data_IF_958700310046
#
_entry.id   IF_958700310046
#
_cell.length_a   1.000
_cell.length_b   1.000
_cell.length_c   1.000
_cell.angle_alpha   90.00
_cell.angle_beta   90.00
_cell.angle_gamma   90.00
#
_symmetry.space_group_name_H-M   'P 1'
#
loop_
_entity.id
_entity.type
_entity.pdbx_description
1 polymer ?
#
# COMPACT_ATOMS: atom_id res chain seq x y z
N UNK A 1 -3.03 -13.73 -11.52
CA UNK A 1 -1.49 -13.30 -11.40
C UNK A 1 -1.29 -13.38 -10.22
N UNK A 2 0.14 -13.63 -9.55
CA UNK A 2 0.23 -14.04 -8.29
C UNK A 2 1.00 -12.39 -7.68
N UNK A 3 0.50 -11.89 -6.49
CA UNK A 3 1.46 -10.53 -5.85
C UNK A 3 1.56 -11.26 -4.89
N UNK A 4 3.41 -10.96 -4.60
CA UNK A 4 3.97 -11.53 -3.35
C UNK A 4 3.72 -10.75 -1.93
N UNK A 5 3.42 -10.28 -1.40
CA UNK A 5 3.73 -9.17 -0.50
C UNK A 5 4.85 -9.35 0.51
N UNK A 6 6.28 -8.92 0.97
CA UNK A 6 6.59 -9.29 1.75
C UNK A 6 6.47 -8.32 2.62
N UNK A 7 6.25 -8.58 4.04
CA UNK A 7 6.01 -7.69 5.00
C UNK A 7 7.42 -7.77 6.43
N UNK A 8 8.09 -6.98 7.02
CA UNK A 8 9.17 -6.63 7.86
C UNK A 8 8.85 -6.29 8.61
N UNK A 9 9.29 -6.46 9.85
CA UNK A 9 9.43 -5.93 11.14
C UNK A 9 11.22 -5.47 11.68
N UNK A 10 11.19 -4.06 12.59
CA UNK A 10 12.34 -3.77 12.41
C UNK A 10 13.78 -4.40 12.49
N UNK A 11 13.77 -5.39 13.42
CA UNK A 11 14.26 -6.34 13.31
C UNK A 11 15.18 -7.50 12.40
N UNK A 12 14.15 -6.98 11.49
CA UNK A 12 14.68 -7.66 9.62
C UNK A 12 15.96 -6.61 9.61
N UNK A 13 16.20 -5.56 10.01
CA UNK A 13 16.81 -4.51 9.21
C UNK A 13 18.08 -4.96 9.82
N UNK A 14 18.39 -6.43 10.27
CA UNK A 14 19.94 -6.45 10.44
C UNK A 14 20.42 -7.20 9.23
N UNK A 15 19.87 -7.58 8.32
CA UNK A 15 20.01 -8.29 6.78
C UNK A 15 20.31 -6.96 5.63
N UNK A 16 20.41 -5.77 6.05
CA UNK A 16 20.95 -4.58 5.67
C UNK A 16 22.19 -5.02 5.39
N UNK A 17 22.54 -4.74 3.94
CA UNK A 17 23.84 -4.78 3.76
C UNK A 17 23.85 -3.39 2.70
N UNK A 18 25.13 -2.28 3.10
CA UNK A 18 25.14 -1.37 2.21
C UNK A 18 26.11 -1.54 0.57
N UNK A 19 26.69 -2.92 0.28
CA UNK A 19 27.39 -3.18 -0.53
C UNK A 19 26.37 -4.31 -1.33
N UNK A 20 25.29 -4.33 -0.75
CA UNK A 20 24.31 -4.70 -1.97
C UNK A 20 23.24 -3.40 -2.64
N UNK A 21 22.92 -2.59 -2.04
CA UNK A 21 22.57 -1.37 -2.85
C UNK A 21 22.89 -0.85 -4.26
N UNK A 22 21.76 -0.75 -5.05
CA UNK A 22 22.14 -0.66 -6.57
C UNK A 22 22.64 0.50 -6.61
N UNK A 23 23.00 1.04 -7.89
CA UNK A 23 24.02 2.25 -7.78
C UNK A 23 22.79 3.48 -7.65
N UNK A 24 21.76 3.15 -8.16
CA UNK A 24 20.37 4.29 -7.80
C UNK A 24 20.25 4.56 -6.20
N UNK A 25 20.48 3.56 -5.28
CA UNK A 25 20.09 3.56 -3.99
C UNK A 25 21.57 3.60 -3.26
N UNK A 26 22.48 3.37 -3.72
CA UNK A 26 23.87 4.48 -3.06
C UNK A 26 23.66 5.91 -2.78
N UNK A 27 23.23 6.26 -4.54
CA UNK A 27 22.88 8.26 -4.24
C UNK A 27 21.97 8.15 -3.18
N UNK A 28 21.04 7.96 -2.94
CA UNK A 28 19.85 7.93 -2.25
C UNK A 28 19.79 7.37 -0.69
N UNK A 29 21.41 7.00 -0.62
CA UNK A 29 21.12 6.31 0.96
C UNK A 29 20.48 7.22 2.05
N UNK A 30 20.03 6.80 2.44
CA UNK A 30 19.48 7.27 4.09
C UNK A 30 19.74 6.44 5.35
N UNK A 31 19.71 6.88 6.53
CA UNK A 31 20.28 6.17 7.79
C UNK A 31 19.12 5.71 8.41
N UNK A 32 18.19 5.90 8.34
CA UNK A 32 16.87 5.57 9.07
C UNK A 32 16.46 3.94 8.99
N UNK A 33 16.07 3.76 10.06
CA UNK A 33 15.55 2.11 9.90
C UNK A 33 14.68 2.07 8.95
N UNK A 34 13.79 3.03 8.35
CA UNK A 34 12.23 2.24 7.18
C UNK A 34 13.40 2.04 6.35
N UNK A 35 14.49 3.33 5.69
CA UNK A 35 15.00 2.74 4.67
C UNK A 35 15.88 1.26 4.99
N UNK A 36 16.97 1.04 6.25
CA UNK A 36 17.43 -0.46 6.04
C UNK A 36 16.43 -1.38 5.96
N UNK A 37 15.30 -1.73 6.89
CA UNK A 37 14.35 -2.68 6.86
C UNK A 37 13.81 -2.56 4.96
N UNK A 38 13.26 -1.94 4.20
CA UNK A 38 12.47 -1.79 3.13
C UNK A 38 14.30 -2.71 2.46
N UNK A 39 15.37 -2.13 2.71
CA UNK A 39 16.49 -2.42 1.86
C UNK A 39 17.01 -3.61 2.40
N UNK A 40 16.35 -4.40 3.22
CA UNK A 40 17.05 -5.40 3.96
C UNK A 40 15.82 -6.81 3.39
N UNK A 41 14.64 -5.99 2.91
CA UNK A 41 13.67 -6.94 2.25
C UNK A 41 13.93 -7.43 0.77
N UNK A 42 14.69 -5.72 0.06
CA UNK A 42 15.25 -5.97 -1.11
C UNK A 42 16.15 -6.68 -1.50
N UNK A 43 17.39 -6.93 -0.41
CA UNK A 43 18.40 -8.26 -0.54
C UNK A 43 18.10 -9.46 -0.34
N UNK A 44 16.74 -9.81 0.38
CA UNK A 44 16.70 -10.76 0.94
C UNK A 44 15.82 -11.33 -0.50
N UNK A 45 14.74 -10.98 -1.54
CA UNK A 45 13.82 -11.44 -2.29
C UNK A 45 14.51 -10.94 -3.49
N UNK A 46 15.61 -10.09 -3.89
CA UNK A 46 16.77 -10.04 -4.84
C UNK A 46 15.38 -9.43 -6.63
N UNK A 47 14.55 -9.03 -6.28
CA UNK A 47 13.37 -8.78 -7.51
C UNK A 47 13.88 -7.14 -7.36
N UNK A 48 13.91 -6.54 -8.70
CA UNK A 48 13.94 -4.86 -8.76
C UNK A 48 12.76 -4.48 -9.54
N UNK A 49 11.96 -5.17 -9.72
CA UNK A 49 10.45 -4.47 -10.34
C UNK A 49 9.03 -4.55 -9.39
N UNK A 50 9.61 -4.41 -8.38
CA UNK A 50 8.58 -4.37 -7.06
C UNK A 50 7.67 -3.04 -6.22
N UNK A 51 7.31 -2.98 -5.91
CA UNK A 51 6.37 -1.69 -5.11
C UNK A 51 6.82 -1.48 -3.49
N UNK A 52 7.61 -0.59 -2.75
CA UNK A 52 7.66 -0.24 -2.10
C UNK A 52 7.05 0.72 -0.69
N UNK A 53 6.82 0.03 0.50
CA UNK A 53 6.08 1.39 1.48
C UNK A 53 6.83 0.82 2.61
N UNK A 54 7.06 1.75 3.44
CA UNK A 54 7.62 2.17 5.21
C UNK A 54 7.03 2.99 5.54
N UNK A 55 6.67 2.61 7.21
CA UNK A 55 6.55 3.03 7.90
C UNK A 55 6.65 2.48 9.43
N UNK A 56 7.14 3.63 10.25
CA UNK A 56 7.56 3.33 11.55
C UNK A 56 8.88 1.83 11.80
N UNK A 57 9.73 2.16 10.76
CA UNK A 57 10.63 0.79 11.07
C UNK A 57 10.60 -0.23 10.45
N UNK A 58 9.18 -0.23 10.16
CA UNK A 58 8.55 -1.29 9.35
C UNK A 58 8.66 -1.06 7.95
N UNK A 59 8.68 -2.27 6.69
CA UNK A 59 8.23 -2.12 5.73
C UNK A 59 7.37 -3.20 4.59
N UNK A 60 7.41 -2.83 3.78
CA UNK A 60 6.49 -3.92 2.65
C UNK A 60 7.16 -3.53 1.07
N UNK A 61 7.24 -4.58 0.75
CA UNK A 61 7.35 -4.91 -0.43
C UNK A 61 6.89 -6.27 -1.38
N UNK A 62 5.87 -5.54 -2.49
CA UNK A 62 4.99 -6.36 -3.23
C UNK A 62 5.66 -6.43 -4.47
N UNK A 63 5.63 -7.68 -5.33
CA UNK A 63 6.04 -7.85 -6.07
C UNK A 63 5.23 -8.98 -6.93
N UNK A 64 5.13 -8.91 -8.54
CA UNK A 64 4.17 -9.51 -8.84
C UNK A 64 5.07 -11.06 -9.71
N UNK A 65 4.64 -12.22 -10.09
CA UNK A 65 5.10 -13.19 -10.70
C UNK A 65 5.27 -12.82 -12.29
N UNK A 66 4.42 -12.06 -12.66
CA UNK A 66 4.32 -11.52 -14.14
C UNK A 66 5.05 -10.96 -14.23
N UNK A 67 6.40 -11.40 -15.10
CA UNK A 67 7.41 -10.55 -15.65
C UNK A 67 7.15 -10.55 -17.22
N UNK A 68 7.55 -9.24 -17.54
CA UNK A 68 7.65 -8.92 -18.91
C UNK A 68 7.06 -7.46 -19.17
N UNK A 69 6.69 -7.15 -20.36
CA UNK A 69 5.87 -5.66 -21.11
C UNK A 69 4.59 -5.92 -20.36
N UNK A 70 3.56 -6.84 -20.53
CA UNK A 70 2.19 -7.01 -19.55
C UNK A 70 2.56 -6.10 -18.35
N UNK A 71 2.43 -5.03 -18.05
CA UNK A 71 2.44 -3.48 -16.94
C UNK A 71 1.19 -3.75 -16.80
N UNK A 72 0.53 -4.95 -15.64
CA UNK A 72 -0.56 -4.38 -14.45
C UNK A 72 -0.19 -3.36 -13.56
N UNK A 73 -1.03 -2.85 -13.43
CA UNK A 73 -1.14 -1.24 -12.41
C UNK A 73 -0.85 -2.45 -11.22
N UNK A 74 -0.11 -2.21 -10.32
CA UNK A 74 -0.34 -2.78 -8.72
C UNK A 74 0.41 -1.36 -7.87
N UNK A 75 -0.38 -1.37 -6.89
CA UNK A 75 0.25 -0.60 -5.74
C UNK A 75 0.19 -1.04 -4.34
N UNK A 76 1.17 -0.75 -3.37
CA UNK A 76 1.07 -1.30 -2.04
C UNK A 76 1.31 0.27 -1.23
N UNK A 77 0.96 0.11 0.32
CA UNK A 77 0.80 1.50 1.16
C UNK A 77 0.88 0.50 2.53
N UNK A 78 1.66 1.07 3.56
CA UNK A 78 1.61 0.80 5.01
C UNK A 78 1.28 2.11 5.50
N UNK A 79 0.65 2.36 6.84
CA UNK A 79 0.60 3.22 7.37
C UNK A 79 0.47 2.93 8.58
N UNK A 80 1.01 3.23 9.51
CA UNK A 80 0.67 3.39 11.16
C UNK A 80 0.08 4.15 11.70
N UNK A 81 -1.24 3.32 12.40
CA UNK A 81 -2.38 3.95 13.01
C UNK A 81 -1.66 4.89 14.48
N UNK A 82 -2.42 5.90 14.13
CA UNK A 82 -2.11 6.90 15.95
C UNK A 82 -3.22 7.43 16.03
N UNK A 83 -3.15 8.43 16.79
CA UNK A 83 -4.22 9.29 17.16
C UNK A 83 -3.77 10.19 16.06
N UNK A 84 -4.92 10.92 15.43
CA UNK A 84 -5.20 11.68 14.50
C UNK A 84 -6.48 12.39 14.09
N UNK A 85 -6.34 13.63 14.54
CA UNK A 85 -7.63 14.68 13.59
C UNK A 85 -8.03 14.39 12.44
N UNK A 86 -8.99 13.96 11.76
CA UNK A 86 -9.87 14.15 10.42
C UNK A 86 -10.55 15.29 10.32
N UNK A 87 -10.86 15.78 11.33
CA UNK A 87 -12.27 16.96 11.03
C UNK A 87 -11.98 18.09 9.39
N UNK A 88 -10.77 17.86 9.06
CA UNK A 88 -10.12 19.06 8.29
C UNK A 88 -10.19 18.33 6.59
N UNK A 89 -9.61 16.94 6.40
CA UNK A 89 -9.97 15.92 5.50
C UNK A 89 -10.49 16.55 4.22
N UNK A 90 -11.78 16.69 4.72
CA UNK A 90 -12.85 16.59 3.54
C UNK A 90 -13.10 18.73 2.95
N UNK A 91 -12.55 19.58 3.76
CA UNK A 91 -12.36 21.06 3.26
C UNK A 91 -11.03 21.09 3.02
N UNK A 92 -9.72 20.45 3.02
CA UNK A 92 -8.41 19.88 2.49
C UNK A 92 -8.52 19.40 1.41
N UNK A 93 -9.60 19.06 0.40
CA UNK A 93 -9.81 17.87 -0.33
C UNK A 93 -8.79 16.78 -0.54
N UNK A 94 -8.57 16.17 0.60
CA UNK A 94 -7.78 14.81 0.87
C UNK A 94 -9.16 13.51 0.67
N UNK A 95 -10.35 14.01 1.11
CA UNK A 95 -11.20 12.86 0.59
C UNK A 95 -12.55 14.18 -0.33
N UNK A 96 -12.97 13.08 -0.66
CA UNK A 96 -14.29 13.08 -1.89
C UNK A 96 -15.79 13.44 -0.66
N UNK A 97 -16.75 13.68 -1.92
CA UNK A 97 -17.99 13.33 -1.25
C UNK A 97 -18.25 12.12 -0.93
N UNK A 98 -17.79 11.49 -2.32
CA UNK A 98 -18.31 10.18 -2.08
C UNK A 98 -17.61 9.10 -0.70
N UNK A 99 -16.39 9.62 -0.46
CA UNK A 99 -15.80 9.12 0.30
C UNK A 99 -15.78 9.29 1.78
N UNK A 100 -16.67 10.59 1.77
CA UNK A 100 -17.28 10.77 2.86
C UNK A 100 -18.51 10.15 3.69
N UNK A 101 -19.49 9.91 2.69
CA UNK A 101 -20.40 8.94 3.08
C UNK A 101 -20.30 7.55 2.88
N UNK A 102 -19.01 7.19 2.12
CA UNK A 102 -18.49 5.92 2.44
C UNK A 102 -18.08 6.16 4.29
N UNK A 103 -17.02 6.66 4.44
CA UNK A 103 -16.40 6.88 5.35
C UNK A 103 -17.85 6.90 6.85
N UNK A 104 -19.15 7.54 6.68
CA UNK A 104 -20.08 8.03 7.51
C UNK A 104 -20.71 5.96 7.74
N UNK A 105 -20.90 5.39 6.87
CA UNK A 105 -21.21 4.08 7.41
C UNK A 105 -20.27 3.36 8.44
N UNK A 106 -19.40 3.75 8.97
CA UNK A 106 -18.93 3.17 10.10
C UNK A 106 -18.04 4.26 11.20
N UNK A 107 -18.22 4.67 12.04
CA UNK A 107 -17.20 6.45 12.12
C UNK A 107 -16.11 5.45 13.33
N UNK A 108 -15.43 4.59 12.55
CA UNK A 108 -14.12 4.02 13.36
C UNK A 108 -13.08 4.92 12.59
N UNK A 109 -11.82 5.27 13.50
CA UNK A 109 -10.84 6.06 13.09
C UNK A 109 -9.96 5.58 11.98
N UNK A 110 -10.01 3.79 12.16
CA UNK A 110 -9.23 3.16 11.30
C UNK A 110 -9.84 3.45 9.90
N UNK A 111 -10.79 3.63 9.30
CA UNK A 111 -11.71 3.60 8.01
C UNK A 111 -10.75 5.21 7.47
N UNK A 112 -10.35 5.85 8.20
CA UNK A 112 -9.28 7.31 7.37
C UNK A 112 -8.01 6.59 7.25
N UNK A 113 -7.64 5.95 7.80
CA UNK A 113 -5.91 4.82 7.96
C UNK A 113 -6.39 4.81 6.97
N UNK A 114 -7.64 3.51 6.51
CA UNK A 114 -7.63 2.15 5.31
C UNK A 114 -7.89 3.31 4.05
N UNK A 115 -8.52 4.54 4.05
CA UNK A 115 -9.15 4.62 3.20
C UNK A 115 -7.62 5.82 2.57
N UNK A 116 -6.90 6.40 3.49
CA UNK A 116 -5.79 6.75 3.46
C UNK A 116 -4.38 6.11 2.55
N UNK A 117 -4.14 4.92 2.74
CA UNK A 117 -3.39 3.82 2.66
C UNK A 117 -3.96 3.50 1.18
N UNK A 118 -5.04 3.24 1.11
CA UNK A 118 -5.80 2.77 -0.36
C UNK A 118 -5.64 4.07 -1.31
N UNK A 119 -5.25 4.76 -1.06
CA UNK A 119 -5.05 6.28 -2.12
C UNK A 119 -4.05 6.46 -2.22
N UNK A 120 -3.31 6.17 -1.50
CA UNK A 120 -1.71 6.09 -1.42
C UNK A 120 -1.19 5.11 -2.76
N UNK A 121 -1.78 3.57 -2.53
CA UNK A 121 -1.77 2.26 -3.34
C UNK A 121 -2.20 2.94 -4.72
N UNK A 122 -3.08 3.75 -4.90
CA UNK A 122 -3.59 3.95 -5.88
C UNK A 122 -2.70 5.29 -7.04
N UNK A 123 -2.34 6.30 -6.08
CA UNK A 123 -1.26 6.86 -6.59
C UNK A 123 -0.46 5.96 -7.08
N UNK A 124 0.68 5.30 -6.39
CA UNK A 124 1.72 4.24 -6.15
C UNK A 124 1.96 3.84 -7.63
N UNK A 125 0.48 3.03 -7.74
CA UNK A 125 -0.15 2.22 -8.94
C UNK A 125 -0.26 2.95 -10.30
N UNK A 126 -0.03 4.00 -10.26
CA UNK A 126 -0.27 5.53 -11.48
C UNK A 126 0.81 5.80 -11.66
N UNK A 127 2.14 6.27 -11.01
CA UNK A 127 3.08 7.12 -10.69
C UNK A 127 2.47 8.13 -10.56
N UNK A 128 1.61 8.68 -10.23
CA UNK A 128 1.14 9.90 -9.97
C UNK A 128 1.90 10.61 -7.78
N UNK A 129 1.14 11.90 -8.08
CA UNK A 129 1.96 12.50 -6.99
C UNK A 129 0.92 12.81 -6.21
N UNK A 130 1.31 13.27 -4.72
CA UNK A 130 0.64 13.75 -3.56
C UNK A 130 -0.92 14.52 -4.39
N UNK A 131 -0.95 15.58 -5.22
CA UNK A 131 -1.57 15.96 -5.85
C UNK A 131 -2.99 15.45 -6.13
N UNK A 132 -2.78 14.36 -6.37
CA UNK A 132 -3.85 13.39 -7.14
C UNK A 132 -4.69 12.68 -5.67
N UNK A 133 -4.59 13.16 -4.51
CA UNK A 133 -5.24 11.97 -3.96
C UNK A 133 -6.77 12.95 -3.74
N UNK A 134 -7.02 13.80 -4.46
CA UNK A 134 -8.62 13.64 -4.37
C UNK A 134 -9.34 13.12 -5.98
N UNK A 135 -8.38 12.94 -6.82
CA UNK A 135 -8.37 12.08 -7.87
C UNK A 135 -8.73 10.51 -8.04
N UNK A 136 -8.11 9.83 -6.81
CA UNK A 136 -8.17 8.42 -6.72
C UNK A 136 -9.35 8.48 -5.45
N UNK A 137 -8.78 7.22 -5.24
CA UNK A 137 -10.16 6.51 -3.80
C UNK A 137 -11.05 5.06 -4.48
N UNK A 138 -12.16 5.72 -3.54
CA UNK A 138 -13.50 5.20 -3.71
C UNK A 138 -14.53 6.12 -4.17
N UNK A 139 -15.33 5.79 -5.03
CA UNK A 139 -16.51 5.90 -5.42
C UNK A 139 -17.64 5.41 -5.51
N UNK A 140 -19.05 6.14 -5.83
CA UNK A 140 -19.97 5.27 -6.00
C UNK A 140 -20.81 5.28 -7.30
N UNK A 141 -20.55 4.11 -7.66
CA UNK A 141 -21.07 3.63 -9.82
C UNK A 141 -21.85 2.80 -8.91
N UNK A 142 -23.12 2.73 -9.91
CA UNK A 142 -24.14 2.29 -9.92
C UNK A 142 -24.87 1.69 -8.58
N UNK A 143 -24.64 2.23 -7.60
CA UNK A 143 -25.45 1.49 -5.58
C UNK A 143 -24.11 0.96 -5.67
N UNK A 144 -22.87 1.01 -6.45
CA UNK A 144 -21.82 -0.49 -5.61
C UNK A 144 -20.80 0.91 -5.30
N UNK A 145 -19.59 0.56 -4.24
CA UNK A 145 -18.36 1.39 -3.80
C UNK A 145 -17.35 0.93 -4.71
N UNK A 146 -17.00 1.68 -5.58
CA UNK A 146 -15.75 0.95 -6.33
C UNK A 146 -14.25 2.16 -6.56
N UNK A 147 -13.10 1.18 -6.68
CA UNK A 147 -12.02 2.18 -6.95
C UNK A 147 -11.90 2.87 -8.26
N UNK A 148 -11.44 3.78 -7.87
CA UNK A 148 -10.86 4.60 -9.59
C UNK A 148 -9.66 5.29 -9.12
N UNK A 149 -8.69 5.33 -10.60
CA UNK A 149 -7.73 6.58 -10.25
C UNK A 149 -8.58 7.70 -11.51
N UNK A 150 -8.08 8.67 -11.36
CA UNK A 150 -8.80 9.59 -12.36
C UNK A 150 -9.74 9.40 -13.49
N UNK A 151 -10.80 9.17 -12.36
CA UNK A 151 -11.79 8.69 -13.03
C UNK A 151 -11.92 7.29 -14.05
N UNK A 152 -10.66 7.03 -14.07
CA UNK A 152 -10.73 5.52 -14.78
C UNK A 152 -10.93 4.10 -13.59
N UNK A 153 -11.81 3.37 -13.80
CA UNK A 153 -12.39 2.36 -13.21
C UNK A 153 -11.62 0.91 -13.12
N UNK A 154 -12.11 -0.40 -13.26
CA UNK A 154 -11.53 -1.70 -13.20
C UNK A 154 -10.48 -1.66 -12.29
N UNK A 155 -10.21 -0.89 -11.13
CA UNK A 155 -9.51 -1.10 -10.10
C UNK A 155 -10.03 -2.44 -9.17
N UNK A 156 -9.48 -3.21 -8.61
CA UNK A 156 -9.88 -4.30 -7.52
C UNK A 156 -8.68 -3.95 -5.93
N UNK A 157 -8.72 -3.99 -4.90
CA UNK A 157 -8.08 -3.56 -3.84
C UNK A 157 -8.55 -4.32 -2.38
N UNK A 158 -7.90 -4.85 -1.71
CA UNK A 158 -8.25 -4.71 -0.34
C UNK A 158 -6.88 -4.32 0.67
N UNK A 159 -7.67 -3.85 1.59
CA UNK A 159 -7.09 -3.39 2.91
C UNK A 159 -6.95 -4.53 3.92
N UNK A 160 -5.77 -4.67 4.63
CA UNK A 160 -5.46 -5.29 5.65
C UNK A 160 -5.23 -4.65 6.46
N UNK A 161 -5.29 -4.73 8.18
CA UNK A 161 -4.87 -4.82 9.38
C UNK A 161 -3.47 -5.74 10.12
N UNK A 162 -2.66 -5.55 10.61
CA UNK A 162 -1.55 -5.94 10.76
C UNK A 162 -1.52 -5.56 12.55
N UNK A 163 -1.98 -5.88 13.39
CA UNK A 163 -1.50 -5.21 14.68
C UNK A 163 -2.16 -3.43 14.74
N UNK A 164 -1.11 -2.96 15.14
CA UNK A 164 -1.35 -1.10 15.05
C UNK A 164 -1.19 -0.44 12.87
N UNK A 165 -0.98 -1.78 12.61
CA UNK A 165 -0.70 -1.11 10.95
C UNK A 165 -2.03 -1.57 9.91
N UNK A 166 -2.09 -0.92 9.31
CA UNK A 166 -3.08 -0.46 8.06
C UNK A 166 -2.02 -0.82 6.30
N UNK A 167 -2.75 -1.92 5.95
CA UNK A 167 -1.87 -2.50 4.19
C UNK A 167 -3.04 -2.03 3.75
N UNK A 168 -2.55 -1.57 2.26
CA UNK A 168 -3.49 -1.40 1.11
C UNK A 168 -2.49 -2.29 0.20
N UNK A 169 -3.17 -2.92 -0.72
CA UNK A 169 -3.02 -3.26 -2.12
C UNK A 169 -3.97 -3.01 -3.06
N UNK A 170 -3.77 -2.56 -4.26
CA UNK A 170 -4.56 -2.14 -5.15
C UNK A 170 -4.00 -2.65 -6.65
N UNK A 171 -4.54 -3.17 -7.70
CA UNK A 171 -4.50 -3.57 -8.95
C UNK A 171 -5.30 -3.77 -10.05
N UNK A 172 -4.96 -3.44 -11.14
CA UNK A 172 -5.93 -3.14 -12.22
C UNK A 172 -6.18 -4.26 -13.20
N UNK A 173 -6.83 -4.79 -14.22
CA UNK A 173 -7.54 -5.04 -14.98
C UNK A 173 -6.93 -6.98 -14.70
N UNK A 174 -6.88 -7.22 -13.46
CA UNK A 174 -6.30 -8.88 -13.04
C UNK A 174 -6.52 -9.38 -12.16
N UNK A 175 -6.93 -11.00 -12.47
CA UNK A 175 -7.76 -11.38 -11.14
C UNK A 175 -6.15 -11.89 -10.49
N UNK A 176 -6.33 -11.64 -9.12
CA UNK A 176 -4.69 -11.67 -8.21
C UNK A 176 -5.18 -12.35 -7.38
N UNK A 177 -3.95 -13.12 -6.97
CA UNK A 177 -4.37 -13.57 -5.86
C UNK A 177 -3.01 -13.15 -5.15
N UNK A 178 -3.24 -13.09 -3.32
CA UNK A 178 -2.24 -12.14 -2.51
C UNK A 178 -1.19 -13.06 -1.95
N UNK A 179 -0.10 -13.46 -1.66
CA UNK A 179 0.52 -14.48 -1.06
C UNK A 179 1.15 -13.12 -0.10
N UNK A 180 1.00 -13.75 1.25
CA UNK A 180 1.22 -12.96 2.45
C UNK A 180 3.46 -13.89 2.92
N UNK A 181 3.76 -13.00 3.05
CA UNK A 181 5.15 -13.44 3.80
C UNK A 181 5.91 -12.29 4.31
N UNK A 182 5.81 -12.89 5.58
CA UNK A 182 6.14 -12.17 7.00
C UNK A 182 7.71 -12.76 7.38
N UNK A 183 8.33 -11.22 7.88
CA UNK A 183 9.95 -11.27 8.02
C UNK A 183 10.18 -10.42 9.44
N UNK A 184 11.24 -11.25 9.84
CA UNK A 184 11.69 -11.18 11.50
C UNK A 184 10.28 -11.39 12.73
N UNK A 185 10.43 -10.59 13.20
CA UNK A 185 9.19 -10.83 14.29
C UNK A 185 7.85 -11.23 13.55
N UNK A 186 6.89 -10.57 12.72
CA UNK A 186 6.09 -10.59 11.62
C UNK A 186 6.33 -12.19 10.88
N UNK A 187 7.30 -13.25 10.89
CA UNK A 187 7.04 -14.13 10.19
C UNK A 187 5.70 -14.66 10.84
N UNK A 188 5.61 -14.81 11.80
CA UNK A 188 4.33 -15.72 12.34
C UNK A 188 2.83 -15.26 12.39
N UNK A 189 3.11 -13.48 11.91
CA UNK A 189 1.87 -12.98 11.81
C UNK A 189 1.07 -12.95 10.73
N UNK A 190 -0.49 -12.61 10.79
CA UNK A 190 -1.49 -12.79 9.58
C UNK A 190 -2.15 -10.97 9.25
N UNK A 191 -1.90 -10.62 8.30
CA UNK A 191 -2.85 -9.30 8.31
C UNK A 191 -4.46 -9.88 8.19
N UNK A 192 -4.79 -9.44 9.23
CA UNK A 192 -6.78 -9.68 8.71
C UNK A 192 -7.54 -8.68 7.83
N UNK A 193 -8.29 -8.83 6.99
CA UNK A 193 -8.67 -8.31 5.76
C UNK A 193 -9.77 -7.59 6.56
N UNK A 194 -9.70 -6.38 5.85
CA UNK A 194 -10.62 -5.10 6.74
C UNK A 194 -11.65 -4.27 5.18
N UNK A 195 -11.02 -4.30 4.29
CA UNK A 195 -11.93 -3.95 3.30
C UNK A 195 -11.54 -4.67 1.60
N UNK A 196 -12.34 -5.34 0.65
CA UNK A 196 -11.85 -5.96 -0.26
C UNK A 196 -13.28 -4.98 -1.17
N UNK A 197 -13.09 -4.94 -2.44
CA UNK A 197 -13.34 -4.35 -3.63
C UNK A 197 -12.74 -4.93 -4.88
N UNK A 198 -14.27 -5.09 -5.73
CA UNK A 198 -13.85 -6.04 -7.05
C UNK A 198 -14.22 -4.89 -7.76
N UNK A 199 -13.63 -5.33 -9.48
CA UNK A 199 -13.55 -4.19 -10.59
C UNK A 199 -15.61 -4.29 -10.36
N UNK A 200 -16.32 -3.31 -10.49
CA UNK A 200 -17.26 -2.64 -11.53
C UNK A 200 -17.74 -3.21 -12.95
#
# INVERSE_FOLDING_TARGET
MNICIYYAAPDFAVWYDPNRLSAADQVRMKQSLDWRTSRAIQNYVQQENGVFSHSHGHALYAVSDVSGSLKTRFGVDLEYVQTREFATWHEQQIISDDELIFLQQSCSPINYYALWTLKESLIKANHGEWADLANVGVMARDGQWCLHAHGVGNWQGAVWQLGEFVIAAVWQDADVFIEWRGLGAWSAEHPREYWRFQAA
#
